data_IF_257700666278
#
_entry.id   IF_257700666278
#
_cell.length_a   1.000
_cell.length_b   1.000
_cell.length_c   1.000
_cell.angle_alpha   90.00
_cell.angle_beta   90.00
_cell.angle_gamma   90.00
#
_symmetry.space_group_name_H-M   'P 1'
#
loop_
_entity.id
_entity.type
_entity.pdbx_description
1 polymer ?
#
# COMPACT_ATOMS: atom_id res chain seq x y z
N UNK A 1 -11.49 -6.19 -5.90
CA UNK A 1 -10.63 -4.76 -5.01
C UNK A 1 -10.47 -5.16 -3.71
N UNK A 2 -9.43 -5.57 -3.03
CA UNK A 2 -9.01 -5.45 -1.38
C UNK A 2 -9.72 -4.08 -1.07
N UNK A 3 -10.25 -4.25 0.03
CA UNK A 3 -11.08 -2.70 0.62
C UNK A 3 -9.93 -3.16 2.02
N UNK A 4 -8.95 -2.37 1.99
CA UNK A 4 -7.51 -2.12 2.98
C UNK A 4 -7.80 -1.14 3.40
N UNK A 5 -9.08 -0.14 3.36
CA UNK A 5 -9.55 0.80 4.71
C UNK A 5 -10.14 0.40 5.89
N UNK A 6 -9.89 -0.75 6.30
CA UNK A 6 -10.21 -0.91 7.54
C UNK A 6 -8.78 -1.28 8.68
N UNK A 7 -7.92 -1.40 7.77
CA UNK A 7 -6.60 -1.60 8.52
C UNK A 7 -5.80 -0.20 9.51
N UNK A 8 -6.05 -0.77 10.47
CA UNK A 8 -5.15 0.33 11.29
C UNK A 8 -3.53 0.58 11.09
N UNK A 9 -3.59 1.58 10.86
CA UNK A 9 -1.58 1.96 10.82
C UNK A 9 -1.46 2.59 12.28
N UNK A 10 -0.02 2.13 12.72
CA UNK A 10 0.59 2.76 13.58
C UNK A 10 1.38 3.58 13.09
N UNK A 11 1.57 4.60 14.08
CA UNK A 11 2.94 5.55 13.86
C UNK A 11 4.28 5.19 13.32
N UNK A 12 4.27 3.78 14.17
CA UNK A 12 5.61 2.80 13.46
C UNK A 12 5.71 2.21 11.99
N UNK A 13 4.84 2.12 11.54
CA UNK A 13 4.30 1.31 10.48
C UNK A 13 3.84 0.47 10.20
N UNK A 14 3.22 -0.19 11.36
CA UNK A 14 2.49 -1.43 11.47
C UNK A 14 1.43 -1.32 11.23
N UNK A 15 0.50 -2.29 10.20
CA UNK A 15 -0.67 -2.72 10.02
C UNK A 15 -1.23 -3.27 10.09
N UNK A 16 -2.38 -3.79 11.04
CA UNK A 16 -3.21 -4.26 11.95
C UNK A 16 -4.74 -4.75 10.70
N UNK A 17 -4.97 -6.09 10.58
CA UNK A 17 -6.20 -6.26 10.36
C UNK A 17 -7.09 -6.91 11.35
N UNK A 18 -8.35 -5.52 11.22
CA UNK A 18 -9.29 -6.16 12.71
C UNK A 18 -9.98 -7.33 12.38
N UNK A 19 -9.87 -7.54 10.64
CA UNK A 19 -11.36 -8.98 10.18
C UNK A 19 -10.58 -9.96 10.46
N UNK A 20 -9.37 -10.33 9.95
CA UNK A 20 -8.25 -11.85 10.36
C UNK A 20 -7.41 -11.97 11.42
N UNK A 21 -7.00 -10.51 12.38
CA UNK A 21 -6.23 -10.05 13.64
C UNK A 21 -4.87 -10.26 13.06
N UNK A 22 -4.39 -10.56 11.78
CA UNK A 22 -2.95 -9.95 11.43
C UNK A 22 -2.69 -8.74 11.51
N UNK A 23 -1.38 -8.60 11.77
CA UNK A 23 -0.02 -7.84 11.81
C UNK A 23 1.10 -7.76 11.11
N UNK A 24 0.93 -6.62 10.04
CA UNK A 24 1.95 -6.54 8.92
C UNK A 24 3.18 -5.42 9.36
N UNK A 25 4.01 -5.60 8.89
CA UNK A 25 5.34 -4.39 9.02
C UNK A 25 4.89 -4.17 7.89
N UNK A 26 5.00 -2.00 7.19
CA UNK A 26 5.52 -1.62 6.27
C UNK A 26 6.39 -0.87 6.12
N UNK A 27 7.28 -1.25 4.69
CA UNK A 27 7.83 -0.03 4.84
C UNK A 27 6.93 1.32 4.32
N UNK A 28 8.20 2.36 4.32
CA UNK A 28 7.44 3.71 4.41
C UNK A 28 7.11 3.55 2.67
N UNK A 29 7.40 2.85 2.19
CA UNK A 29 6.84 2.96 0.30
C UNK A 29 5.31 2.48 0.45
N UNK A 30 5.25 1.25 1.21
CA UNK A 30 3.53 0.45 1.39
C UNK A 30 3.47 1.38 2.47
N UNK A 31 3.72 2.31 3.24
CA UNK A 31 2.65 3.07 4.18
C UNK A 31 2.56 3.95 3.45
N UNK A 32 3.20 4.88 2.19
CA UNK A 32 2.81 5.61 1.64
C UNK A 32 1.82 5.54 0.37
N UNK A 33 1.98 4.14 -0.28
CA UNK A 33 0.88 3.79 -1.19
C UNK A 33 -0.82 3.26 -0.09
N UNK A 34 -0.61 3.01 0.85
CA UNK A 34 -2.01 2.85 1.35
C UNK A 34 -2.47 3.81 1.84
N UNK A 35 -1.72 5.29 2.15
CA UNK A 35 -2.14 6.14 2.47
C UNK A 35 -3.08 7.30 1.58
N UNK A 36 -2.57 6.91 0.15
CA UNK A 36 -2.56 7.54 -1.14
C UNK A 36 -3.94 6.95 -1.59
N UNK A 37 -4.12 5.53 -1.22
CA UNK A 37 -4.92 4.38 -1.41
C UNK A 37 -6.36 4.91 -1.08
N UNK A 38 -6.21 5.35 -0.20
CA UNK A 38 -7.32 5.28 1.26
C UNK A 38 -8.08 7.51 0.47
N UNK A 39 -7.46 8.17 -0.06
CA UNK A 39 -7.48 9.38 -0.45
C UNK A 39 -8.43 9.05 -1.75
N UNK A 40 -8.23 7.67 -2.34
CA UNK A 40 -8.92 7.48 -3.80
C UNK A 40 -8.00 8.08 -5.35
N UNK A 41 -7.01 8.03 -4.85
CA UNK A 41 -5.82 8.15 -6.07
C UNK A 41 -5.55 6.89 -6.67
N UNK A 42 -5.67 7.21 -8.52
CA UNK A 42 -5.92 6.33 -9.33
C UNK A 42 -4.05 5.69 -8.82
N UNK A 43 -3.70 4.40 -9.74
CA UNK A 43 -2.29 3.59 -9.46
C UNK A 43 -1.66 4.46 -10.07
N UNK A 44 -1.53 5.54 -11.50
CA UNK A 44 -0.35 6.35 -11.88
C UNK A 44 -0.79 7.58 -11.15
N UNK A 45 -1.23 8.36 -10.91
CA UNK A 45 -1.44 9.26 -9.13
C UNK A 45 -0.20 9.32 -8.03
N UNK A 46 -0.41 7.73 -7.09
CA UNK A 46 0.29 7.34 -7.10
C UNK A 46 1.30 7.27 -7.05
N UNK A 47 1.78 6.73 -8.51
CA UNK A 47 3.35 6.43 -8.93
C UNK A 47 3.90 7.77 -9.19
N UNK A 48 2.99 8.42 -9.60
CA UNK A 48 3.95 9.92 -9.65
C UNK A 48 4.21 10.85 -8.34
N UNK A 49 3.50 10.60 -7.27
CA UNK A 49 3.69 10.94 -5.78
C UNK A 49 4.74 10.36 -5.17
N UNK A 50 5.01 8.84 -5.60
CA UNK A 50 6.07 7.98 -4.91
C UNK A 50 7.43 8.67 -5.67
N UNK A 51 6.97 8.39 -6.98
CA UNK A 51 8.63 9.27 -8.02
C UNK A 51 9.35 10.27 -7.20
N UNK A 52 8.21 11.14 -6.96
CA UNK A 52 9.07 12.55 -6.60
C UNK A 52 9.15 12.37 -5.14
N UNK A 53 8.48 11.68 -4.02
CA UNK A 53 8.67 11.87 -2.89
C UNK A 53 10.08 10.36 -2.36
N UNK A 54 10.41 9.08 -3.55
CA UNK A 54 11.56 8.54 -3.10
C UNK A 54 12.67 9.53 -3.91
N UNK A 55 12.62 10.01 -5.35
CA UNK A 55 13.50 9.89 -5.90
C UNK A 55 13.52 9.56 -7.20
N UNK A 56 12.95 8.46 -7.34
CA UNK A 56 12.68 7.13 -7.98
C UNK A 56 12.25 7.53 -9.56
N UNK A 57 12.29 6.41 -10.86
CA UNK A 57 11.78 6.60 -11.88
C UNK A 57 10.16 6.33 -11.73
N UNK A 58 9.19 6.66 -12.69
CA UNK A 58 8.26 6.35 -12.37
C UNK A 58 7.59 5.13 -13.07
N UNK A 59 8.03 4.32 -13.61
CA UNK A 59 8.31 3.30 -13.66
C UNK A 59 8.92 1.84 -12.65
N UNK A 60 9.04 2.53 -12.42
CA UNK A 60 9.84 1.71 -10.54
C UNK A 60 8.50 2.05 -10.19
N UNK A 61 8.35 3.36 -9.76
CA UNK A 61 7.13 3.90 -8.75
C UNK A 61 5.87 2.94 -9.34
N UNK A 62 5.36 3.12 -10.06
CA UNK A 62 4.05 2.23 -10.97
C UNK A 62 4.41 0.99 -10.46
N UNK A 63 5.57 0.16 -11.12
CA UNK A 63 5.51 -1.52 -10.60
C UNK A 63 5.61 -1.67 -8.87
N UNK A 64 6.44 -0.53 -8.12
CA UNK A 64 6.20 -0.62 -7.01
C UNK A 64 4.61 -0.80 -6.29
N UNK A 65 4.03 0.18 -6.91
CA UNK A 65 1.99 0.52 -6.56
C UNK A 65 1.46 -1.06 -6.89
N UNK A 66 1.62 -1.24 -8.15
CA UNK A 66 1.09 -2.59 -9.06
C UNK A 66 1.62 -4.05 -7.77
N UNK A 67 2.82 -4.37 -7.73
CA UNK A 67 3.02 -5.28 -7.25
C UNK A 67 2.49 -5.11 -5.78
N UNK A 68 2.68 -4.23 -4.41
CA UNK A 68 2.26 -4.13 -3.41
C UNK A 68 0.77 -4.47 -3.49
N UNK A 69 -0.20 -3.98 -4.62
CA UNK A 69 -1.45 -4.17 -4.54
C UNK A 69 -1.88 -5.66 -4.54
N UNK A 70 -1.12 -6.76 -5.67
CA UNK A 70 -1.08 -7.74 -5.98
C UNK A 70 -0.78 -8.65 -4.64
N UNK A 71 0.50 -8.43 -4.03
CA UNK A 71 0.49 -8.91 -2.38
C UNK A 71 -0.23 -9.02 -1.73
N UNK A 72 -1.56 -8.01 -1.27
CA UNK A 72 -2.14 -7.82 -0.40
C UNK A 72 -3.38 -8.61 -1.14
N UNK A 73 -3.92 -9.01 -2.30
CA UNK A 73 -4.71 -9.76 -3.05
C UNK A 73 -4.13 -11.05 -2.45
N UNK A 74 -3.20 -11.34 -3.02
CA UNK A 74 -2.74 -12.82 -2.23
C UNK A 74 -2.76 -12.88 -1.01
N UNK A 75 -2.30 -12.39 0.07
CA UNK A 75 -2.53 -12.58 1.85
C UNK A 75 -4.10 -12.16 1.91
N UNK A 76 -4.81 -12.09 1.11
CA UNK A 76 -6.51 -12.38 1.73
C UNK A 76 -7.00 -13.27 0.88
N UNK A 77 -5.99 -14.03 -0.02
CA UNK A 77 -7.25 -14.95 -0.65
C UNK A 77 -6.86 -16.37 -0.44
N UNK A 78 -5.22 -16.17 0.98
CA UNK A 78 -4.43 -17.02 1.40
C UNK A 78 -5.69 -17.28 3.34
N UNK A 79 -6.28 -16.83 3.27
CA UNK A 79 -7.63 -16.77 4.42
C UNK A 79 -8.94 -17.23 4.19
#
# INVERSE_FOLDING_TARGET
MADIKHWNLSETGMAFDPQTGESFQLNPAAKAIIERLRRGLTDEQIAVELAKEFGIDLERALRDVLVFKAEIDVIRSAV
#
